data_IF_812899405872
#
_entry.id   IF_812899405872
#
_cell.length_a   1.000
_cell.length_b   1.000
_cell.length_c   1.000
_cell.angle_alpha   90.00
_cell.angle_beta   90.00
_cell.angle_gamma   90.00
#
_symmetry.space_group_name_H-M   'P 1'
#
loop_
_entity.id
_entity.type
_entity.pdbx_description
1 polymer ?
#
# COMPACT_ATOMS: atom_id res chain seq x y z
N UNK A 1 10.77 -5.54 -4.00
CA UNK A 1 11.24 -4.96 -5.08
C UNK A 1 11.90 -3.93 -4.89
N UNK A 2 13.05 -3.90 -4.75
CA UNK A 2 13.61 -2.35 -4.04
C UNK A 2 15.02 -2.42 -4.97
N UNK A 3 15.59 -1.11 -5.72
CA UNK A 3 16.38 -0.74 -6.64
C UNK A 3 17.73 -0.37 -5.72
N UNK A 4 17.67 -0.10 -4.46
CA UNK A 4 19.04 0.52 -3.89
C UNK A 4 19.95 0.21 -3.92
N UNK A 5 20.16 -1.58 -4.31
CA UNK A 5 21.44 -1.88 -3.98
C UNK A 5 21.66 -2.83 -5.50
N UNK A 6 23.22 -3.10 -5.59
CA UNK A 6 23.92 -3.31 -6.82
C UNK A 6 22.86 -3.99 -7.87
N UNK A 7 23.60 -4.01 -8.92
CA UNK A 7 23.25 -4.57 -10.26
C UNK A 7 22.77 -6.03 -10.17
N UNK A 8 23.52 -6.57 -9.47
CA UNK A 8 23.17 -8.08 -9.03
C UNK A 8 22.76 -8.63 -8.07
N UNK A 9 21.80 -7.56 -7.45
CA UNK A 9 20.48 -7.78 -6.70
C UNK A 9 19.80 -7.51 -7.56
N UNK A 10 19.38 -6.74 -8.68
CA UNK A 10 18.45 -6.51 -8.93
C UNK A 10 17.75 -7.46 -9.81
N UNK A 11 18.75 -8.37 -10.69
CA UNK A 11 18.48 -9.87 -11.23
C UNK A 11 17.86 -10.93 -10.39
N UNK A 12 17.93 -11.16 -9.45
CA UNK A 12 17.73 -12.04 -8.59
C UNK A 12 16.56 -11.62 -7.65
N UNK A 13 16.11 -10.60 -7.43
CA UNK A 13 14.79 -9.61 -6.92
C UNK A 13 14.44 -9.96 -8.41
N UNK A 14 14.51 -9.85 -9.53
CA UNK A 14 13.34 -10.03 -10.72
C UNK A 14 13.32 -11.22 -10.73
N UNK A 15 13.70 -12.39 -10.56
CA UNK A 15 13.67 -13.79 -10.84
C UNK A 15 12.60 -14.17 -9.36
N UNK A 16 13.42 -13.69 -8.22
CA UNK A 16 11.91 -14.04 -7.08
C UNK A 16 10.96 -13.38 -7.75
N UNK A 17 10.87 -12.00 -7.75
CA UNK A 17 9.37 -11.26 -8.34
C UNK A 17 8.40 -12.29 -9.12
N UNK A 18 9.04 -12.72 -9.99
CA UNK A 18 8.33 -13.56 -11.30
C UNK A 18 8.17 -14.85 -10.42
N UNK A 19 8.55 -15.51 -9.68
CA UNK A 19 8.44 -16.87 -9.01
C UNK A 19 7.51 -16.75 -8.06
N UNK A 20 7.92 -15.66 -7.06
CA UNK A 20 6.17 -15.49 -6.49
C UNK A 20 4.92 -15.11 -7.41
N UNK A 21 5.02 -14.68 -8.18
CA UNK A 21 3.59 -13.96 -9.12
C UNK A 21 3.76 -15.45 -9.35
N UNK A 22 4.37 -15.83 -10.16
CA UNK A 22 4.15 -17.67 -10.78
C UNK A 22 3.21 -18.68 -9.62
N UNK A 23 4.24 -18.30 -8.09
CA UNK A 23 3.17 -19.40 -7.09
C UNK A 23 1.87 -18.56 -7.06
N UNK A 24 1.65 -17.32 -7.02
CA UNK A 24 0.34 -16.66 -6.87
C UNK A 24 -0.66 -16.93 -7.66
N UNK A 25 -0.24 -17.29 -8.65
CA UNK A 25 -1.11 -17.35 -10.24
C UNK A 25 -1.47 -19.02 -9.98
N UNK A 26 -0.34 -20.04 -9.48
CA UNK A 26 -0.70 -21.78 -9.30
C UNK A 26 -1.66 -22.06 -8.59
N UNK A 27 -1.69 -21.10 -7.44
CA UNK A 27 -2.05 -21.13 -5.84
C UNK A 27 -3.96 -20.35 -6.18
N UNK A 28 -3.89 -19.81 -7.25
CA UNK A 28 -4.87 -18.76 -7.27
C UNK A 28 -5.70 -17.69 -6.27
N UNK A 29 -4.05 -17.06 -5.69
CA UNK A 29 -4.26 -16.35 -4.81
C UNK A 29 -3.88 -15.10 -5.03
N UNK A 30 -4.54 -13.94 -4.51
CA UNK A 30 -4.09 -12.25 -5.11
C UNK A 30 -2.31 -11.92 -4.04
N UNK A 31 -1.52 -10.93 -4.65
CA UNK A 31 -0.53 -11.02 -4.20
C UNK A 31 -0.75 -9.53 -3.38
N UNK A 32 0.15 -9.66 -2.41
CA UNK A 32 0.55 -8.31 -1.69
C UNK A 32 1.80 -7.90 -2.22
N UNK A 33 2.26 -6.97 -3.05
CA UNK A 33 3.75 -6.41 -3.97
C UNK A 33 4.27 -5.10 -2.92
N UNK A 34 5.39 -5.22 -2.53
CA UNK A 34 6.45 -4.91 -2.08
C UNK A 34 7.31 -3.93 -2.83
N UNK A 35 6.81 -2.68 -3.13
CA UNK A 35 7.81 -2.14 -4.11
C UNK A 35 8.12 -0.12 -4.04
N UNK A 36 9.36 -0.77 -3.68
CA UNK A 36 9.93 0.34 -3.23
C UNK A 36 11.53 0.83 -4.61
N UNK A 37 11.32 2.02 -4.74
CA UNK A 37 12.13 2.43 -5.84
C UNK A 37 12.36 1.86 -7.00
N UNK A 38 11.13 1.16 -7.60
CA UNK A 38 11.17 0.34 -8.28
C UNK A 38 9.99 0.04 -9.69
N UNK A 39 8.81 1.05 -9.63
CA UNK A 39 7.70 0.72 -9.93
C UNK A 39 7.79 0.48 -11.71
N UNK A 40 8.33 1.20 -12.10
CA UNK A 40 8.68 1.26 -13.61
C UNK A 40 8.96 -0.73 -13.96
N UNK A 41 9.93 -0.99 -13.59
CA UNK A 41 10.23 -2.48 -13.48
C UNK A 41 8.80 -3.51 -13.04
N UNK A 42 8.58 -3.31 -12.01
CA UNK A 42 7.09 -3.97 -11.28
C UNK A 42 5.99 -4.13 -12.54
N UNK A 43 5.67 -2.64 -12.91
CA UNK A 43 4.64 -2.64 -13.74
C UNK A 43 4.67 -3.21 -15.33
N UNK A 44 6.04 -3.09 -15.67
CA UNK A 44 6.51 -4.01 -16.64
C UNK A 44 6.39 -5.39 -16.50
N UNK A 45 6.76 -6.28 -15.34
CA UNK A 45 6.50 -7.59 -15.39
C UNK A 45 4.65 -7.65 -15.07
N UNK A 46 4.29 -7.11 -14.04
CA UNK A 46 2.85 -7.33 -14.17
C UNK A 46 1.52 -6.96 -15.35
N UNK A 47 2.41 -6.25 -16.30
CA UNK A 47 1.23 -6.20 -17.87
C UNK A 47 1.69 -7.16 -18.37
N UNK A 48 2.16 -7.88 -18.12
CA UNK A 48 2.31 -9.39 -18.98
C UNK A 48 1.70 -10.63 -18.59
N UNK A 49 2.24 -10.72 -16.42
CA UNK A 49 2.15 -11.89 -16.06
C UNK A 49 0.27 -11.70 -16.18
N UNK A 50 0.40 -13.07 -15.71
CA UNK A 50 -1.14 -13.43 -16.17
C UNK A 50 -1.69 -13.61 -14.53
N UNK A 51 -0.77 -13.44 -13.36
CA UNK A 51 -1.33 -13.27 -12.21
C UNK A 51 -1.65 -11.94 -11.71
N UNK A 52 -1.91 -10.96 -12.58
CA UNK A 52 -2.37 -9.78 -12.55
C UNK A 52 -4.14 -9.57 -12.64
N UNK A 53 -4.58 -10.93 -12.57
CA UNK A 53 -6.18 -11.63 -13.31
C UNK A 53 -6.34 -11.59 -11.74
N UNK A 54 -5.67 -12.31 -10.64
CA UNK A 54 -6.01 -12.57 -9.40
C UNK A 54 -6.07 -11.39 -8.96
N UNK A 55 -5.37 -10.07 -9.32
CA UNK A 55 -5.54 -8.86 -8.19
C UNK A 55 -4.49 -8.80 -7.27
N UNK A 56 -4.44 -8.00 -6.50
CA UNK A 56 -3.63 -7.84 -5.01
C UNK A 56 -3.94 -6.34 -4.85
N UNK A 57 -2.56 -5.95 -3.89
CA UNK A 57 -2.77 -4.90 -3.29
C UNK A 57 -0.92 -4.30 -3.43
N UNK A 58 -0.64 -2.83 -4.08
CA UNK A 58 0.34 -2.59 -3.61
C UNK A 58 0.57 -1.64 -2.59
N UNK A 59 1.54 -2.68 -1.42
CA UNK A 59 1.30 -2.72 0.18
C UNK A 59 2.59 -1.54 0.35
N UNK A 60 2.08 -0.37 1.35
CA UNK A 60 2.72 1.09 1.91
C UNK A 60 3.07 1.96 0.42
N UNK A 61 1.83 1.92 -0.18
CA UNK A 61 1.91 2.98 -1.65
C UNK A 61 2.79 3.83 -1.03
N UNK A 62 4.10 4.58 -2.07
CA UNK A 62 4.78 5.56 -1.51
C UNK A 62 4.90 6.00 -3.09
N UNK A 63 3.94 7.17 -3.98
CA UNK A 63 4.33 7.39 -5.36
C UNK A 63 3.03 8.29 -5.66
N UNK A 64 3.40 8.80 -6.74
CA UNK A 64 2.56 9.55 -7.52
C UNK A 64 1.25 9.02 -7.97
N UNK A 65 0.54 10.11 -8.31
CA UNK A 65 -0.55 9.87 -8.94
C UNK A 65 -0.71 9.19 -10.10
N UNK A 66 0.20 9.34 -11.10
CA UNK A 66 0.55 8.44 -12.45
C UNK A 66 0.72 7.07 -12.07
N UNK A 67 1.53 6.32 -11.29
CA UNK A 67 1.94 5.55 -10.83
C UNK A 67 0.87 4.69 -10.68
N UNK A 68 -0.37 5.24 -9.53
CA UNK A 68 -1.04 4.39 -8.88
C UNK A 68 -2.37 4.50 -10.02
N UNK A 69 -2.29 4.95 -10.91
CA UNK A 69 -3.35 5.13 -12.08
C UNK A 69 -3.13 3.86 -13.04
N UNK A 70 -1.80 3.67 -12.99
CA UNK A 70 -1.27 2.78 -13.49
C UNK A 70 -1.25 1.02 -13.00
N UNK A 71 -1.41 1.15 -11.81
CA UNK A 71 -1.73 -0.06 -10.90
C UNK A 71 -3.13 -0.16 -10.66
N UNK A 72 -3.97 0.47 -11.08
CA UNK A 72 -5.34 0.76 -10.85
C UNK A 72 -5.90 -0.07 -12.24
N UNK A 73 -5.18 0.54 -12.97
CA UNK A 73 -5.46 -0.21 -14.45
C UNK A 73 -5.09 -1.52 -14.68
N UNK A 74 -4.13 -2.05 -14.00
CA UNK A 74 -4.27 -3.42 -14.10
C UNK A 74 -4.97 -4.22 -12.90
N UNK A 75 -5.56 -3.46 -11.95
CA UNK A 75 -6.95 -4.51 -11.32
C UNK A 75 -6.17 -4.42 -9.82
N UNK A 76 -5.02 -3.62 -9.64
CA UNK A 76 -4.57 -3.73 -8.36
C UNK A 76 -5.06 -2.83 -7.23
N UNK A 77 -5.40 -2.97 -5.68
CA UNK A 77 -5.40 -1.72 -4.82
C UNK A 77 -4.36 -1.37 -4.18
N UNK A 78 -4.22 -0.12 -4.18
CA UNK A 78 -3.20 0.69 -3.19
C UNK A 78 -3.48 0.65 -1.72
N UNK A 79 -2.30 0.09 -0.90
CA UNK A 79 -2.20 0.23 0.82
C UNK A 79 -2.11 1.25 0.76
N UNK A 80 -3.04 2.01 1.64
CA UNK A 80 -2.39 2.73 2.71
C UNK A 80 -1.89 2.79 3.83
N UNK A 81 -0.66 3.65 4.43
CA UNK A 81 -0.37 3.11 5.52
C UNK A 81 -0.48 4.45 6.47
N UNK A 82 0.47 4.57 7.37
CA UNK A 82 1.54 4.89 8.16
C UNK A 82 2.31 6.33 7.35
N UNK A 83 2.32 5.76 5.98
CA UNK A 83 2.98 6.90 5.01
C UNK A 83 2.38 8.20 4.77
N UNK A 84 1.12 7.98 5.10
CA UNK A 84 0.22 9.14 4.87
C UNK A 84 -0.04 10.33 5.84
N UNK A 85 0.73 10.20 7.08
CA UNK A 85 0.91 10.73 8.39
C UNK A 85 2.26 11.79 8.45
N UNK A 86 3.02 10.96 7.58
CA UNK A 86 4.38 12.02 7.32
C UNK A 86 4.39 13.53 7.11
N UNK A 87 5.66 13.82 6.93
CA UNK A 87 5.72 15.22 6.89
C UNK A 87 5.14 15.62 5.55
N UNK A 88 4.33 16.36 5.11
CA UNK A 88 4.52 17.07 3.85
C UNK A 88 5.72 16.60 2.93
N UNK A 89 6.79 17.39 3.11
CA UNK A 89 7.85 17.05 2.09
C UNK A 89 8.37 15.70 1.76
N UNK A 90 7.45 14.91 2.50
CA UNK A 90 7.50 13.29 2.43
C UNK A 90 6.50 12.67 1.80
N UNK A 91 5.53 13.10 1.89
CA UNK A 91 3.93 12.73 1.50
C UNK A 91 3.21 13.03 0.68
N UNK A 92 3.66 14.30 0.37
CA UNK A 92 3.14 15.21 -0.54
C UNK A 92 2.64 14.59 -1.99
N UNK A 93 3.65 13.78 -2.59
CA UNK A 93 2.81 12.92 -4.42
C UNK A 93 2.29 11.73 -3.62
N UNK A 94 2.13 11.21 -2.12
CA UNK A 94 0.62 10.39 -1.93
C UNK A 94 -0.45 11.01 -1.64
N UNK A 95 -0.51 12.23 -0.69
CA UNK A 95 -1.39 13.50 -0.59
C UNK A 95 -2.10 13.57 -1.96
N UNK A 96 -1.48 14.12 -2.67
CA UNK A 96 -1.86 14.44 -4.64
C UNK A 96 -2.55 13.27 -4.84
N UNK A 97 -2.14 12.08 -4.81
CA UNK A 97 -2.31 10.88 -5.51
C UNK A 97 -4.41 10.36 -4.60
N UNK A 98 -3.85 10.58 -3.50
CA UNK A 98 -5.30 9.65 -2.76
C UNK A 98 -6.79 10.47 -3.49
N UNK A 99 -7.18 11.52 -3.43
CA UNK A 99 -8.33 12.21 -3.98
C UNK A 99 -8.87 11.80 -5.68
N UNK A 100 -7.39 10.98 -5.95
CA UNK A 100 -7.46 10.37 -7.37
C UNK A 100 -7.76 8.87 -7.23
N UNK A 101 -7.40 8.11 -6.34
CA UNK A 101 -7.74 6.58 -6.23
C UNK A 101 -9.57 6.58 -5.22
N UNK A 102 -10.17 5.59 -6.19
CA UNK A 102 -11.19 5.30 -6.19
C UNK A 102 -11.05 4.80 -4.73
N UNK A 103 -12.19 5.13 -3.93
CA UNK A 103 -12.44 4.37 -2.48
C UNK A 103 -12.05 2.83 -2.57
N UNK A 104 -13.36 2.63 -3.26
CA UNK A 104 -13.39 1.01 -3.47
C UNK A 104 -11.91 0.25 -4.12
N UNK A 105 -10.73 1.25 -4.26
CA UNK A 105 -9.61 0.54 -4.35
C UNK A 105 -8.78 0.87 -3.30
N UNK A 106 -8.86 1.41 -2.32
CA UNK A 106 -7.64 1.75 -1.31
C UNK A 106 -8.27 0.22 0.06
N UNK A 107 -7.37 -0.33 0.45
CA UNK A 107 -7.06 -0.83 1.57
C UNK A 107 -5.83 -0.15 2.60
N UNK A 108 -6.36 0.24 3.90
CA UNK A 108 -5.52 0.13 5.00
C UNK A 108 -4.90 -0.72 5.77
N UNK A 109 -3.92 -0.27 5.75
CA UNK A 109 -3.06 -0.90 6.50
C UNK A 109 -1.57 -0.17 7.55
N UNK A 110 -0.94 -0.90 8.23
CA UNK A 110 0.09 -0.07 8.86
C UNK A 110 1.55 -0.14 8.71
N UNK A 111 1.95 -1.29 8.15
CA UNK A 111 3.78 -1.59 8.20
C UNK A 111 4.06 -2.02 9.47
N UNK A 112 3.47 -2.03 10.41
CA UNK A 112 4.09 -2.32 11.60
C UNK A 112 5.30 -3.41 11.81
N UNK A 113 6.28 -3.26 12.19
CA UNK A 113 6.77 -2.11 13.62
C UNK A 113 7.01 -1.15 13.18
N UNK A 114 7.14 -0.65 11.88
CA UNK A 114 7.71 0.45 10.24
C UNK A 114 6.95 1.00 10.32
N UNK A 115 7.29 2.20 10.30
CA UNK A 115 6.45 3.93 9.38
C UNK A 115 5.98 4.21 10.79
N UNK A 116 6.57 4.38 11.76
CA UNK A 116 6.09 5.70 13.07
C UNK A 116 5.63 6.89 12.10
N UNK A 117 3.95 7.25 12.20
CA UNK A 117 3.51 8.71 12.56
C UNK A 117 4.53 9.33 12.56
N UNK A 118 4.64 10.89 12.40
CA UNK A 118 5.08 11.78 12.15
C UNK A 118 4.13 12.89 13.38
N UNK A 119 4.40 12.35 14.70
CA UNK A 119 3.78 12.98 15.22
C UNK A 119 4.34 14.24 16.19
N UNK A 120 4.37 15.76 15.29
CA UNK A 120 4.91 16.56 16.30
C UNK A 120 5.15 16.70 17.67
N UNK A 121 3.53 16.56 18.31
CA UNK A 121 3.13 17.19 19.29
C UNK A 121 3.22 16.00 20.53
N UNK A 122 3.23 14.91 19.90
CA UNK A 122 3.50 13.67 21.24
C UNK A 122 4.59 12.62 21.64
N UNK A 123 5.35 12.94 21.17
CA UNK A 123 6.60 12.30 21.43
C UNK A 123 7.82 12.68 21.20
N UNK A 124 8.43 12.64 22.41
CA UNK A 124 9.61 13.22 22.68
C UNK A 124 10.87 12.57 22.04
N UNK A 125 12.11 12.85 21.13
CA UNK A 125 12.85 12.46 20.07
C UNK A 125 13.35 11.30 20.49
N UNK A 126 13.51 11.08 22.17
CA UNK A 126 14.61 10.32 22.64
C UNK A 126 13.28 9.08 22.56
N UNK A 127 11.63 8.82 22.62
CA UNK A 127 10.85 7.70 22.91
C UNK A 127 10.93 6.89 21.22
N UNK A 128 10.87 8.14 20.82
CA UNK A 128 10.62 7.67 18.88
C UNK A 128 11.78 6.87 18.29
N UNK A 129 13.15 6.86 19.23
CA UNK A 129 13.95 5.51 19.17
C UNK A 129 13.97 4.55 19.69
N UNK A 130 13.00 3.67 20.08
CA UNK A 130 11.84 2.68 20.61
C UNK A 130 10.82 2.79 20.35
N UNK A 131 9.95 3.32 20.35
CA UNK A 131 8.56 3.46 19.62
C UNK A 131 8.57 2.83 18.35
N UNK A 132 7.35 1.69 18.70
CA UNK A 132 7.21 0.87 17.12
C UNK A 132 5.75 0.87 16.85
N UNK A 133 5.37 1.29 15.44
CA UNK A 133 4.09 1.00 15.09
C UNK A 133 3.39 -0.07 15.35
N UNK A 134 2.07 0.43 15.49
CA UNK A 134 1.12 -0.78 15.89
C UNK A 134 -0.28 -0.61 15.37
N UNK A 135 -0.99 -1.52 15.44
CA UNK A 135 -2.65 -1.12 14.68
C UNK A 135 -3.49 -0.19 15.27
N UNK A 136 -3.05 0.84 16.59
CA UNK A 136 -3.91 1.32 17.14
C UNK A 136 -3.27 3.01 15.92
N UNK A 137 -2.39 2.76 14.76
CA UNK A 137 -2.31 3.98 14.25
C UNK A 137 -3.45 4.11 12.71
N UNK A 138 -4.03 2.96 12.68
CA UNK A 138 -4.95 3.00 11.71
C UNK A 138 -6.39 3.87 11.91
N UNK A 139 -7.00 4.18 13.23
CA UNK A 139 -8.07 5.29 12.88
C UNK A 139 -7.16 6.50 12.15
N UNK A 140 -5.92 7.09 12.94
CA UNK A 140 -5.17 8.40 12.45
C UNK A 140 -5.11 8.41 10.74
N UNK A 141 -5.04 7.20 9.88
CA UNK A 141 -4.83 6.56 8.87
C UNK A 141 -5.97 7.20 7.87
N UNK A 142 -7.59 6.61 8.42
CA UNK A 142 -8.60 6.33 8.33
C UNK A 142 -8.56 8.11 8.24
N UNK A 143 -8.90 8.99 8.99
CA UNK A 143 -9.11 9.87 9.56
C UNK A 143 -8.31 11.07 8.28
N UNK A 144 -6.80 10.76 8.02
CA UNK A 144 -5.86 11.97 7.36
C UNK A 144 -6.61 11.14 5.86
N UNK A 145 -7.22 10.16 5.42
CA UNK A 145 -7.30 9.59 3.87
C UNK A 145 -9.09 9.74 3.98
N UNK A 146 -9.91 9.99 4.84
CA UNK A 146 -10.73 11.25 4.87
C UNK A 146 -10.88 12.68 4.42
N UNK A 147 -9.88 13.47 5.41
CA UNK A 147 -9.74 14.71 5.29
C UNK A 147 -9.80 14.41 3.33
N UNK A 148 -8.43 13.80 3.13
CA UNK A 148 -7.95 14.26 1.39
C UNK A 148 -8.77 14.32 0.90
N UNK A 149 -9.56 12.95 0.92
CA UNK A 149 -10.87 12.69 -0.15
C UNK A 149 -12.23 13.65 0.02
N UNK A 150 -12.42 14.49 0.97
CA UNK A 150 -13.64 15.13 1.61
C UNK A 150 -14.79 14.07 2.11
N UNK A 151 -14.92 13.42 2.25
CA UNK A 151 -15.78 12.22 2.72
C UNK A 151 -15.77 11.71 4.43
N UNK A 152 -16.80 11.23 5.04
CA UNK A 152 -16.03 11.22 6.36
C UNK A 152 -15.31 9.62 6.50
N UNK A 153 -14.68 9.79 8.05
CA UNK A 153 -13.98 8.65 8.28
C UNK A 153 -14.70 7.19 8.43
N UNK A 154 -16.02 7.46 9.01
CA UNK A 154 -17.05 5.96 9.05
C UNK A 154 -16.54 5.49 6.96
N UNK A 155 -17.14 6.56 6.21
CA UNK A 155 -17.72 6.19 5.40
C UNK A 155 -15.77 5.42 4.59
N UNK A 156 -15.10 5.83 4.94
CA UNK A 156 -13.46 5.17 4.64
C UNK A 156 -13.28 3.58 5.56
N UNK A 157 -13.55 3.78 6.36
CA UNK A 157 -13.60 2.60 7.56
C UNK A 157 -14.17 1.52 7.05
N UNK A 158 -15.51 1.48 6.69
CA UNK A 158 -16.31 1.07 6.08
C UNK A 158 -16.34 0.32 4.59
N UNK A 159 -15.72 1.06 3.48
CA UNK A 159 -15.70 0.70 2.09
C UNK A 159 -14.37 0.11 2.27
N UNK A 160 -13.19 0.39 3.08
CA UNK A 160 -12.03 -0.31 2.91
C UNK A 160 -11.78 -1.26 3.69
N UNK A 161 -12.67 -1.93 4.74
CA UNK A 161 -12.45 -2.94 5.51
C UNK A 161 -13.29 -4.10 4.53
N UNK A 162 -14.44 -3.37 3.42
CA UNK A 162 -15.12 -4.54 2.68
C UNK A 162 -14.14 -4.78 1.74
N UNK A 163 -13.46 -3.71 1.16
CA UNK A 163 -12.11 -3.86 -0.05
C UNK A 163 -11.32 -5.45 0.13
N UNK A 164 -10.85 -5.18 1.58
CA UNK A 164 -10.00 -6.11 1.77
C UNK A 164 -10.75 -7.20 2.57
N UNK A 165 -11.69 -7.66 3.04
CA UNK A 165 -12.89 -8.72 2.70
C UNK A 165 -13.12 -9.31 1.45
N UNK A 166 -13.15 -8.30 0.88
CA UNK A 166 -13.68 -9.05 -0.87
C UNK A 166 -12.50 -9.41 -1.64
N UNK A 167 -10.99 -8.70 -1.57
CA UNK A 167 -9.82 -8.65 -1.89
C UNK A 167 -9.21 -10.41 -1.57
N UNK A 168 -8.96 -10.72 0.25
CA UNK A 168 -8.77 -11.89 0.29
C UNK A 168 -9.73 -12.81 0.77
N UNK A 169 -10.92 -12.80 0.12
CA UNK A 169 -12.15 -13.72 0.12
C UNK A 169 -12.00 -14.24 1.86
N UNK A 170 -11.73 -13.45 2.81
CA UNK A 170 -11.87 -13.68 4.30
C UNK A 170 -13.41 -14.16 4.64
N UNK A 171 -13.58 -15.23 5.71
CA UNK A 171 -14.51 -15.64 5.81
C UNK A 171 -15.26 -14.58 7.27
N UNK A 172 -15.21 -13.22 6.96
CA UNK A 172 -16.01 -12.50 8.02
C UNK A 172 -17.72 -12.57 7.25
N UNK A 173 -18.69 -12.61 8.24
CA UNK A 173 -19.82 -12.16 7.72
C UNK A 173 -20.11 -10.92 8.70
N UNK A 174 -20.22 -9.61 7.76
CA UNK A 174 -20.70 -8.73 8.32
C UNK A 174 -19.48 -7.37 9.03
N UNK A 175 -19.05 -6.35 8.26
CA UNK A 175 -18.23 -5.58 9.11
C UNK A 175 -19.10 -4.44 8.58
#
# INVERSE_FOLDING_TARGET
YHYKREEQHRLKQHLWFIYQLNLAWKMKLPVILHVRDAHEDALRILRWHPARKLGGVIHCFYGSKEIAEQYLKLGYHIGIGGSVLQLEERAKDLWDAIPHIPLDRILVETDAPFILPYCKDVIQPKLLRRARNTSLVLPAVINRIAELKGISPDEVEQVTAQNTIRLFSLPIEHV
#
